data_IF_313957539703
#
_entry.id   IF_313957539703
#
_cell.length_a   1.000
_cell.length_b   1.000
_cell.length_c   1.000
_cell.angle_alpha   90.00
_cell.angle_beta   90.00
_cell.angle_gamma   90.00
#
_symmetry.space_group_name_H-M   'P 1'
#
loop_
_entity.id
_entity.type
_entity.pdbx_description
1 polymer ?
#
# COMPACT_ATOMS: atom_id res chain seq x y z
N UNK A 1 -11.28 -88.31 -25.72
CA UNK A 1 -10.08 -88.50 -24.52
C UNK A 1 -8.77 -87.82 -25.20
N UNK A 2 -7.90 -87.20 -25.48
CA UNK A 2 -8.07 -86.21 -24.19
C UNK A 2 -7.41 -84.69 -24.95
N UNK A 3 -7.83 -83.61 -24.07
CA UNK A 3 -7.52 -82.38 -24.84
C UNK A 3 -6.32 -81.75 -24.25
N UNK A 4 -5.54 -81.52 -25.50
CA UNK A 4 -4.25 -81.18 -25.70
C UNK A 4 -4.56 -78.87 -25.58
N UNK A 5 -4.86 -78.66 -24.55
CA UNK A 5 -4.89 -76.96 -24.10
C UNK A 5 -3.90 -76.26 -24.60
N UNK A 6 -4.46 -75.36 -26.38
CA UNK A 6 -3.98 -74.18 -26.55
C UNK A 6 -3.99 -73.26 -25.38
N UNK A 7 -3.03 -73.93 -24.58
CA UNK A 7 -2.93 -72.64 -23.19
C UNK A 7 -2.48 -71.07 -24.38
N UNK A 8 -3.33 -70.03 -24.31
CA UNK A 8 -2.79 -68.80 -24.67
C UNK A 8 -2.42 -68.50 -23.56
N UNK A 9 -1.17 -68.12 -23.29
CA UNK A 9 -0.87 -67.22 -22.12
C UNK A 9 -1.03 -65.72 -22.53
N UNK A 10 -1.90 -65.46 -21.65
CA UNK A 10 -2.47 -63.86 -21.78
C UNK A 10 -1.20 -63.31 -21.28
N UNK A 11 -0.45 -62.42 -22.33
CA UNK A 11 0.33 -61.56 -22.34
C UNK A 11 0.02 -60.41 -20.76
N UNK A 12 -0.21 -60.63 -19.40
CA UNK A 12 -0.60 -59.25 -19.26
C UNK A 12 0.77 -58.06 -19.00
N UNK A 13 0.35 -57.42 -20.42
CA UNK A 13 0.86 -56.16 -20.10
C UNK A 13 0.75 -55.15 -18.73
N UNK A 14 1.72 -55.10 -18.07
CA UNK A 14 1.29 -54.51 -16.84
C UNK A 14 1.49 -52.87 -17.40
N UNK A 15 0.53 -52.30 -16.90
CA UNK A 15 0.73 -50.53 -17.24
C UNK A 15 1.75 -49.64 -16.63
N UNK A 16 2.76 -49.59 -17.77
CA UNK A 16 4.17 -49.00 -17.09
C UNK A 16 3.68 -47.41 -16.75
N UNK A 17 3.69 -46.83 -15.12
CA UNK A 17 3.37 -45.86 -15.05
C UNK A 17 5.06 -44.84 -15.63
N UNK A 18 4.73 -43.89 -16.56
CA UNK A 18 5.60 -43.33 -16.98
C UNK A 18 5.46 -42.26 -16.14
N UNK A 19 7.17 -42.10 -15.40
CA UNK A 19 7.08 -40.94 -14.70
C UNK A 19 8.16 -40.10 -15.55
N UNK A 20 7.93 -38.56 -15.63
CA UNK A 20 8.63 -37.64 -15.95
C UNK A 20 8.80 -36.73 -14.90
N UNK A 21 9.96 -36.50 -14.25
CA UNK A 21 10.33 -35.28 -13.65
C UNK A 21 11.23 -34.47 -14.23
N UNK A 22 10.62 -33.08 -13.55
CA UNK A 22 11.30 -31.99 -14.13
C UNK A 22 11.72 -30.72 -13.31
N UNK A 23 12.74 -30.22 -13.51
CA UNK A 23 13.24 -29.18 -12.58
C UNK A 23 12.53 -27.87 -13.08
N UNK A 24 12.35 -27.19 -12.42
CA UNK A 24 12.07 -25.72 -13.05
C UNK A 24 12.78 -24.52 -12.05
N UNK A 25 13.43 -23.75 -11.84
CA UNK A 25 14.03 -22.36 -11.52
C UNK A 25 13.33 -21.59 -11.75
N UNK A 26 13.04 -20.93 -10.61
CA UNK A 26 12.79 -19.48 -10.72
C UNK A 26 13.10 -18.18 -10.48
N UNK A 27 13.87 -17.37 -10.64
CA UNK A 27 13.99 -16.38 -9.99
C UNK A 27 12.42 -15.62 -9.64
N UNK A 28 12.91 -15.05 -8.47
CA UNK A 28 11.58 -14.57 -7.88
C UNK A 28 12.19 -12.72 -7.53
N UNK A 29 11.29 -11.54 -7.64
CA UNK A 29 11.38 -10.40 -7.05
C UNK A 29 10.54 -10.11 -6.21
N UNK A 30 10.50 -9.54 -4.93
CA UNK A 30 10.22 -8.79 -4.57
C UNK A 30 8.91 -8.07 -4.31
N UNK A 31 7.99 -7.84 -4.22
CA UNK A 31 6.55 -7.18 -4.04
C UNK A 31 6.89 -6.19 -3.07
N UNK A 32 6.65 -4.95 -2.62
CA UNK A 32 6.50 -3.79 -1.67
C UNK A 32 4.81 -3.51 -1.74
N UNK A 33 4.78 -3.02 -0.35
CA UNK A 33 3.29 -2.37 -0.25
C UNK A 33 2.65 -0.96 -0.68
N UNK A 34 3.92 -0.49 -1.15
CA UNK A 34 4.40 0.76 -1.88
C UNK A 34 4.09 1.36 -3.00
N UNK A 35 3.48 -0.10 -4.13
CA UNK A 35 3.63 0.05 -5.91
C UNK A 35 2.04 0.79 -6.03
N UNK A 36 2.33 2.03 -6.71
CA UNK A 36 1.05 2.47 -7.17
C UNK A 36 0.09 3.23 -6.30
N UNK A 37 -0.77 4.29 -6.65
CA UNK A 37 -1.54 5.24 -5.90
C UNK A 37 -2.30 4.53 -5.35
N UNK A 38 -3.16 4.01 -6.36
CA UNK A 38 -4.47 3.45 -5.23
C UNK A 38 -4.75 1.67 -5.41
N UNK A 39 -4.96 0.73 -4.21
CA UNK A 39 -5.03 -0.97 -4.47
C UNK A 39 -6.29 -1.17 -3.91
N UNK A 40 -6.97 -1.82 -4.04
CA UNK A 40 -7.93 -2.52 -3.40
C UNK A 40 -8.42 -3.78 -3.77
N UNK A 41 -9.01 -4.77 -2.55
CA UNK A 41 -9.39 -6.15 -2.97
C UNK A 41 -10.56 -5.84 -3.02
N UNK A 42 -11.59 -4.82 -2.68
CA UNK A 42 -13.49 -4.77 -3.54
C UNK A 42 -13.30 -3.88 -4.21
N UNK A 43 -14.03 -3.29 -4.76
CA UNK A 43 -14.77 -2.41 -5.77
C UNK A 43 -13.73 -1.08 -5.29
N UNK A 44 -13.12 -0.63 -6.45
CA UNK A 44 -13.13 1.01 -6.43
C UNK A 44 -14.50 1.72 -6.65
N UNK A 45 -14.44 2.81 -5.63
CA UNK A 45 -15.71 3.64 -6.61
C UNK A 45 -15.43 5.47 -6.28
N UNK A 46 -14.88 5.94 -7.55
CA UNK A 46 -14.50 7.64 -7.41
C UNK A 46 -15.51 8.56 -7.00
N UNK A 47 -17.17 8.05 -7.32
CA UNK A 47 -18.37 8.86 -6.54
C UNK A 47 -18.46 10.28 -7.73
N UNK A 48 -18.34 10.33 -8.29
CA UNK A 48 -18.80 11.58 -9.69
C UNK A 48 -17.98 12.69 -9.39
N UNK A 49 -17.05 12.58 -8.26
CA UNK A 49 -16.34 14.10 -7.69
C UNK A 49 -15.14 14.11 -8.73
N UNK A 50 -14.57 15.57 -8.99
CA UNK A 50 -13.39 15.82 -9.43
C UNK A 50 -12.19 15.42 -8.94
N UNK A 51 -12.03 13.99 -8.63
CA UNK A 51 -11.15 13.30 -8.67
C UNK A 51 -9.71 13.17 -9.57
N UNK A 52 -8.34 13.05 -8.96
CA UNK A 52 -7.29 13.27 -9.93
C UNK A 52 -6.26 12.46 -9.36
N UNK A 53 -5.86 11.51 -9.79
CA UNK A 53 -4.53 10.36 -9.80
C UNK A 53 -3.51 10.39 -11.05
N UNK A 54 -2.43 10.80 -10.52
CA UNK A 54 -0.92 11.20 -11.43
C UNK A 54 -0.32 10.15 -10.28
N UNK A 55 1.34 10.14 -11.42
CA UNK A 55 2.23 9.86 -10.48
C UNK A 55 3.04 11.64 -10.98
N UNK A 56 4.35 11.40 -9.57
CA UNK A 56 5.83 11.94 -10.37
C UNK A 56 6.41 11.42 -9.74
N UNK A 57 8.40 11.46 -10.10
CA UNK A 57 9.12 11.24 -9.21
C UNK A 57 10.13 12.00 -7.92
N UNK A 58 10.33 11.71 -7.05
CA UNK A 58 10.79 13.01 -6.00
C UNK A 58 12.34 12.88 -6.16
N UNK A 59 12.51 11.75 -6.77
CA UNK A 59 13.76 11.54 -6.63
C UNK A 59 14.61 11.95 -8.16
N UNK A 60 13.99 12.50 -8.75
CA UNK A 60 14.15 12.75 -10.27
C UNK A 60 13.75 14.21 -10.01
N UNK A 61 14.39 15.39 -10.79
CA UNK A 61 14.31 16.88 -10.73
C UNK A 61 13.71 17.09 -12.13
N UNK A 62 13.94 16.10 -13.12
CA UNK A 62 12.88 16.35 -13.93
C UNK A 62 12.07 16.31 -13.96
N UNK A 63 11.35 15.00 -13.15
CA UNK A 63 9.88 14.84 -12.68
C UNK A 63 9.53 14.96 -11.56
N UNK A 64 9.75 16.03 -10.94
CA UNK A 64 9.25 16.85 -9.67
C UNK A 64 9.89 18.68 -9.25
N UNK A 65 9.36 19.17 -8.95
CA UNK A 65 9.86 20.32 -8.42
C UNK A 65 10.41 20.40 -6.98
N UNK A 66 11.81 20.72 -6.96
CA UNK A 66 12.65 19.92 -5.74
C UNK A 66 11.69 18.73 -4.96
N UNK A 67 11.43 18.41 -5.51
CA UNK A 67 10.91 16.79 -4.96
C UNK A 67 9.59 16.80 -4.79
N UNK A 68 9.06 17.53 -5.08
CA UNK A 68 7.21 17.51 -5.41
C UNK A 68 6.73 17.73 -5.87
N UNK A 69 5.58 17.06 -6.69
CA UNK A 69 4.53 17.01 -7.41
C UNK A 69 4.61 18.41 -8.31
N UNK A 70 4.76 19.34 -7.64
CA UNK A 70 3.96 20.65 -8.42
C UNK A 70 4.83 21.77 -7.50
N UNK A 71 5.38 23.12 -7.90
CA UNK A 71 5.91 24.18 -7.63
C UNK A 71 4.63 24.81 -6.34
N UNK A 72 5.31 25.24 -5.55
CA UNK A 72 4.38 26.18 -4.16
C UNK A 72 4.67 27.34 -4.08
N UNK A 73 3.74 28.44 -3.88
CA UNK A 73 4.08 29.76 -3.43
C UNK A 73 4.28 29.67 -2.13
N UNK A 74 4.74 31.12 -1.67
CA UNK A 74 5.08 31.37 -1.02
C UNK A 74 4.43 30.76 0.79
N UNK A 75 3.44 30.46 0.55
CA UNK A 75 2.30 30.54 1.58
C UNK A 75 2.04 28.44 1.98
N UNK A 76 2.81 28.31 0.61
CA UNK A 76 2.75 26.27 0.97
C UNK A 76 1.84 26.18 0.12
N UNK A 77 0.99 26.85 -1.00
CA UNK A 77 -0.41 26.48 -1.59
C UNK A 77 0.36 26.32 -2.89
N UNK A 78 -0.22 25.63 -3.66
CA UNK A 78 0.31 24.89 -5.27
C UNK A 78 -0.02 26.50 -6.13
N UNK A 79 1.18 26.66 -6.65
CA UNK A 79 1.36 27.34 -7.99
C UNK A 79 0.86 26.60 -8.83
N UNK A 80 -0.68 27.15 -9.54
CA UNK A 80 -1.18 26.36 -10.22
C UNK A 80 -0.50 25.65 -12.05
N UNK A 81 -0.64 24.76 -12.14
CA UNK A 81 0.18 24.16 -13.37
C UNK A 81 1.62 23.12 -13.08
N UNK A 82 2.01 22.81 -12.75
CA UNK A 82 3.46 21.80 -12.75
C UNK A 82 3.36 20.54 -11.95
N UNK A 83 2.37 19.60 -12.41
CA UNK A 83 1.92 18.26 -12.02
C UNK A 83 2.05 17.40 -13.10
N UNK A 84 2.95 17.95 -14.03
CA UNK A 84 2.70 17.02 -15.42
C UNK A 84 1.38 16.92 -16.09
N UNK A 85 0.73 18.25 -16.23
CA UNK A 85 0.20 17.61 -17.36
C UNK A 85 0.41 18.57 -18.11
N UNK A 86 0.15 17.93 -19.21
CA UNK A 86 0.60 18.94 -20.53
C UNK A 86 1.95 19.21 -20.84
N UNK A 87 2.90 18.99 -20.14
CA UNK A 87 4.37 19.63 -20.88
C UNK A 87 4.95 18.53 -21.89
N UNK A 88 4.84 18.98 -23.19
CA UNK A 88 5.10 18.70 -24.48
C UNK A 88 7.00 18.24 -24.08
N UNK A 89 7.14 18.26 -23.09
CA UNK A 89 8.76 17.76 -22.49
C UNK A 89 9.07 16.37 -21.92
N UNK A 90 7.82 15.55 -21.33
CA UNK A 90 7.88 14.97 -20.62
C UNK A 90 6.82 13.71 -21.40
N UNK A 91 7.52 13.26 -22.21
CA UNK A 91 6.77 12.12 -22.98
C UNK A 91 7.36 10.58 -22.28
N UNK A 92 7.03 10.23 -20.96
CA UNK A 92 7.27 8.98 -20.33
C UNK A 92 6.04 8.63 -19.43
N UNK A 93 5.59 7.60 -19.51
CA UNK A 93 4.59 6.78 -19.13
C UNK A 93 4.88 7.06 -17.45
N UNK A 94 3.33 7.30 -17.44
CA UNK A 94 3.19 8.24 -15.67
C UNK A 94 2.74 6.40 -15.07
N UNK A 95 3.39 6.07 -13.80
CA UNK A 95 3.08 4.77 -12.96
C UNK A 95 2.06 5.03 -12.02
N UNK A 96 0.84 5.75 -12.77
CA UNK A 96 -0.37 6.14 -12.13
C UNK A 96 -1.52 5.14 -11.84
N UNK A 97 -1.23 3.85 -11.95
CA UNK A 97 -1.77 3.42 -12.38
C UNK A 97 -3.02 3.02 -10.96
N UNK A 98 -3.94 2.82 -10.91
CA UNK A 98 -5.11 2.38 -9.83
C UNK A 98 -5.66 0.58 -10.26
N UNK A 99 -5.76 0.22 -9.12
CA UNK A 99 -5.82 -1.42 -8.97
C UNK A 99 -6.90 -2.24 -8.32
N UNK A 100 -7.64 -3.09 -8.34
CA UNK A 100 -9.09 -3.90 -7.80
C UNK A 100 -8.26 -5.27 -7.92
N UNK A 101 -8.55 -6.29 -6.79
CA UNK A 101 -9.02 -7.22 -7.17
C UNK A 101 -10.52 -7.88 -7.68
N UNK A 102 -11.34 -6.94 -7.87
CA UNK A 102 -12.86 -6.76 -7.91
C UNK A 102 -12.88 -6.57 -9.08
N UNK A 103 -13.73 -7.47 -10.32
CA UNK A 103 -14.33 -7.08 -11.63
C UNK A 103 -14.45 -5.42 -11.95
N UNK A 104 -15.44 -5.18 -10.55
CA UNK A 104 -15.93 -3.86 -10.18
C UNK A 104 -14.91 -2.40 -10.15
N UNK A 105 -15.38 -1.44 -11.09
CA UNK A 105 -14.80 -0.46 -10.70
C UNK A 105 -15.09 0.84 -11.46
N UNK A 106 -15.50 1.83 -10.97
CA UNK A 106 -16.11 2.93 -11.03
C UNK A 106 -15.28 3.91 -11.36
N UNK A 107 -14.85 4.70 -12.34
CA UNK A 107 -14.42 5.72 -12.18
C UNK A 107 -15.01 6.64 -12.10
N UNK A 108 -16.15 6.91 -11.80
CA UNK A 108 -17.07 8.49 -11.98
C UNK A 108 -16.63 9.80 -12.94
N UNK A 109 -16.56 10.96 -12.28
CA UNK A 109 -15.85 12.01 -13.17
C UNK A 109 -14.29 12.15 -13.01
N UNK A 110 -13.78 11.45 -11.99
CA UNK A 110 -12.34 11.06 -12.09
C UNK A 110 -11.32 11.40 -13.21
N UNK A 111 -10.36 11.48 -13.23
CA UNK A 111 -9.19 12.04 -14.24
C UNK A 111 -8.22 10.71 -13.98
N UNK A 112 -7.89 9.67 -14.19
CA UNK A 112 -6.72 8.97 -13.87
C UNK A 112 -5.62 8.80 -15.06
N UNK A 113 -4.35 9.00 -15.04
CA UNK A 113 -3.35 9.33 -15.81
C UNK A 113 -2.84 8.12 -15.95
N UNK A 114 -3.05 7.22 -15.29
CA UNK A 114 -2.54 6.06 -15.58
C UNK A 114 -3.64 5.10 -16.23
N UNK A 115 -3.29 3.58 -15.70
CA UNK A 115 -4.05 2.20 -16.37
C UNK A 115 -5.23 2.32 -15.02
N UNK A 116 -6.45 1.41 -15.17
CA UNK A 116 -7.20 1.05 -14.23
C UNK A 116 -7.16 -0.29 -14.78
N UNK A 117 -6.50 -0.97 -13.79
CA UNK A 117 -6.58 -2.87 -13.57
C UNK A 117 -7.77 -2.97 -12.71
N UNK A 118 -8.35 -4.11 -13.05
CA UNK A 118 -9.46 -5.14 -12.56
C UNK A 118 -9.33 -6.64 -12.60
N UNK A 119 -9.90 -7.62 -11.90
CA UNK A 119 -10.29 -8.66 -11.97
C UNK A 119 -11.24 -9.79 -12.75
N UNK A 120 -11.23 -9.49 -14.06
CA UNK A 120 -12.22 -10.41 -14.80
C UNK A 120 -13.29 -9.22 -15.10
N UNK A 121 -13.26 -7.83 -15.14
CA UNK A 121 -13.76 -6.80 -15.26
C UNK A 121 -14.52 -6.31 -17.47
N UNK A 122 -15.63 -6.27 -17.37
CA UNK A 122 -15.52 -5.95 -18.81
C UNK A 122 -16.01 -4.14 -18.80
N UNK A 123 -15.31 -3.52 -20.58
CA UNK A 123 -15.76 -2.30 -19.88
C UNK A 123 -16.85 -1.32 -20.51
N UNK A 124 -18.20 -1.96 -20.93
CA UNK A 124 -19.29 -1.07 -21.77
C UNK A 124 -20.77 -1.65 -22.00
N UNK A 125 -20.98 -0.95 -23.04
CA UNK A 125 -22.50 -1.28 -22.46
C UNK A 125 -23.83 -2.32 -22.75
N UNK A 126 -23.21 -3.64 -22.50
CA UNK A 126 -23.45 -4.96 -22.93
C UNK A 126 -23.06 -6.09 -21.81
N UNK A 127 -22.70 -5.23 -20.44
CA UNK A 127 -22.22 -6.12 -19.27
C UNK A 127 -21.19 -5.56 -18.61
N UNK A 128 -20.71 -4.26 -18.70
CA UNK A 128 -19.66 -3.54 -18.03
C UNK A 128 -19.84 -3.53 -16.13
N UNK A 129 -18.74 -4.15 -16.23
CA UNK A 129 -18.66 -3.82 -14.63
C UNK A 129 -17.06 -2.74 -14.38
N UNK A 130 -16.61 -2.88 -15.15
CA UNK A 130 -15.81 -0.87 -15.12
C UNK A 130 -16.47 0.26 -15.97
N UNK A 131 -17.21 1.29 -15.11
CA UNK A 131 -17.96 2.39 -15.60
C UNK A 131 -16.78 3.49 -15.83
N UNK A 132 -17.65 4.31 -16.31
CA UNK A 132 -17.02 5.85 -16.49
C UNK A 132 -16.17 6.64 -16.81
N UNK A 133 -15.26 5.44 -17.67
CA UNK A 133 -14.10 5.56 -17.95
C UNK A 133 -13.27 6.40 -18.91
N UNK A 134 -14.10 7.62 -19.51
CA UNK A 134 -14.44 8.39 -20.25
C UNK A 134 -12.74 9.40 -20.07
N UNK A 135 -12.48 9.36 -18.94
CA UNK A 135 -11.47 10.11 -18.49
C UNK A 135 -10.02 9.47 -18.13
N UNK A 136 -10.08 8.13 -18.17
CA UNK A 136 -8.90 7.47 -17.88
C UNK A 136 -8.00 7.27 -19.19
N UNK A 137 -6.68 7.86 -19.19
CA UNK A 137 -5.36 8.26 -20.13
C UNK A 137 -4.43 6.70 -20.33
N UNK A 138 -4.83 6.02 -19.55
CA UNK A 138 -4.01 4.82 -19.73
C UNK A 138 -4.74 3.53 -20.08
N UNK A 139 -4.78 2.45 -20.10
CA UNK A 139 -5.28 1.38 -20.35
C UNK A 139 -6.57 0.77 -19.38
N UNK A 140 -7.80 0.08 -20.17
CA UNK A 140 -7.94 -0.89 -19.07
C UNK A 140 -7.96 -2.45 -18.80
N UNK A 141 -7.50 -2.66 -17.98
CA UNK A 141 -6.66 -3.97 -18.05
C UNK A 141 -7.32 -4.88 -16.86
N UNK A 142 -7.51 -5.76 -17.08
CA UNK A 142 -9.11 -7.08 -16.63
C UNK A 142 -8.55 -8.30 -16.67
N UNK A 143 -7.34 -8.61 -16.32
CA UNK A 143 -6.13 -9.98 -15.78
C UNK A 143 -5.73 -9.77 -14.76
N UNK A 144 -6.00 -8.72 -14.17
CA UNK A 144 -5.04 -8.19 -12.97
C UNK A 144 -5.49 -9.01 -11.57
N UNK A 145 -4.69 -9.41 -10.81
CA UNK A 145 -4.92 -9.70 -9.67
C UNK A 145 -3.58 -10.14 -8.53
N UNK A 146 -4.13 -9.00 -7.37
CA UNK A 146 -2.89 -9.32 -6.69
C UNK A 146 -2.96 -9.42 -5.02
N UNK A 147 -2.51 -11.02 -4.43
CA UNK A 147 -2.76 -10.73 -3.13
C UNK A 147 -2.45 -9.92 -2.19
N UNK A 148 -3.60 -9.35 -1.45
CA UNK A 148 -2.92 -8.37 -0.18
C UNK A 148 -2.81 -8.92 0.98
N UNK A 149 -2.08 -9.07 1.15
CA UNK A 149 -0.95 -9.96 2.36
C UNK A 149 -1.74 -9.05 3.40
N UNK A 150 -2.30 -9.77 4.82
CA UNK A 150 -2.86 -9.26 5.68
C UNK A 150 -1.29 -9.05 6.65
N UNK A 151 -1.78 -7.66 7.11
CA UNK A 151 -0.68 -7.12 8.59
C UNK A 151 -1.28 -7.76 9.78
N UNK A 152 -0.31 -8.34 10.34
CA UNK A 152 -0.48 -8.68 11.98
C UNK A 152 0.07 -7.81 13.27
N UNK A 153 0.05 -7.73 14.42
CA UNK A 153 0.40 -7.20 15.43
C UNK A 153 1.92 -7.21 15.54
N UNK A 154 2.45 -6.47 15.56
CA UNK A 154 4.22 -6.48 15.55
C UNK A 154 4.94 -7.29 16.96
N UNK A 155 5.53 -8.03 17.02
CA UNK A 155 5.96 -9.30 17.75
C UNK A 155 7.47 -8.45 18.16
N UNK A 156 7.63 -7.44 19.29
CA UNK A 156 8.31 -6.69 19.59
C UNK A 156 8.88 -7.26 21.04
N UNK A 157 10.14 -7.41 20.96
CA UNK A 157 11.23 -8.38 22.33
C UNK A 157 11.06 -6.96 23.09
N UNK A 158 11.13 -5.41 22.26
CA UNK A 158 11.51 -4.86 23.41
C UNK A 158 10.90 -3.17 22.62
N UNK A 159 9.96 -2.61 23.59
CA UNK A 159 9.04 -1.57 23.27
C UNK A 159 8.82 -0.91 24.37
N UNK A 160 9.03 0.31 24.56
CA UNK A 160 8.18 0.67 25.54
C UNK A 160 6.50 0.82 25.40
N UNK A 161 6.32 0.55 26.66
CA UNK A 161 4.61 0.50 26.66
C UNK A 161 3.99 1.49 27.70
N UNK A 162 2.96 2.06 27.04
CA UNK A 162 1.96 3.06 28.07
C UNK A 162 0.43 3.08 27.73
N UNK A 163 -0.55 3.02 28.33
CA UNK A 163 -1.94 3.41 28.15
C UNK A 163 -2.04 4.32 26.89
N UNK A 164 -3.34 4.42 27.18
CA UNK A 164 -4.26 5.36 26.35
C UNK A 164 -3.53 6.67 26.19
N UNK A 165 -3.29 7.28 25.43
CA UNK A 165 -2.71 8.84 25.29
C UNK A 165 -3.93 9.80 24.23
N UNK A 166 -4.20 10.45 25.59
CA UNK A 166 -5.04 11.47 25.34
C UNK A 166 -4.69 12.95 25.64
N UNK A 167 -3.18 13.32 25.78
CA UNK A 167 -2.46 14.43 26.00
C UNK A 167 -1.83 15.13 25.17
N UNK A 168 -0.89 15.54 25.00
CA UNK A 168 0.37 15.78 24.16
C UNK A 168 1.72 15.12 24.82
N UNK A 169 2.16 14.41 23.88
CA UNK A 169 3.51 13.35 23.52
C UNK A 169 4.14 13.41 22.58
N UNK A 170 5.48 13.05 22.94
CA UNK A 170 6.60 12.93 22.11
C UNK A 170 7.32 12.14 22.58
N UNK A 171 7.46 11.03 20.80
CA UNK A 171 7.92 9.91 20.58
C UNK A 171 9.29 10.24 20.02
N UNK A 172 10.28 9.57 20.37
CA UNK A 172 11.52 10.14 20.73
C UNK A 172 12.28 8.87 19.04
N UNK A 173 13.29 9.20 18.33
CA UNK A 173 13.64 8.21 17.39
C UNK A 173 14.67 7.52 18.00
N UNK A 174 15.24 6.45 17.41
CA UNK A 174 16.42 5.51 17.50
C UNK A 174 16.94 5.51 15.99
N UNK A 175 17.53 4.51 15.92
CA UNK A 175 18.61 4.41 14.34
C UNK A 175 17.82 3.91 13.63
N UNK A 176 18.60 3.80 12.59
CA UNK A 176 17.59 2.61 11.09
C UNK A 176 17.57 1.33 11.61
N UNK A 177 18.75 0.54 12.13
CA UNK A 177 18.71 -0.49 12.50
C UNK A 177 18.20 -1.43 13.94
N UNK A 178 18.24 0.06 14.37
CA UNK A 178 17.51 -0.46 16.00
C UNK A 178 16.20 1.10 16.09
N UNK A 179 15.42 0.58 15.77
CA UNK A 179 14.51 1.72 15.82
C UNK A 179 14.21 1.96 17.26
N UNK A 180 13.23 3.21 17.68
CA UNK A 180 12.88 3.68 18.72
C UNK A 180 11.16 2.51 18.72
N UNK A 181 11.02 1.73 19.39
CA UNK A 181 9.57 0.95 19.57
C UNK A 181 8.75 1.21 20.73
N UNK A 182 7.21 1.99 20.62
CA UNK A 182 6.47 2.04 21.39
C UNK A 182 4.97 1.91 20.96
N UNK A 183 4.34 1.18 21.79
CA UNK A 183 3.10 0.47 22.34
C UNK A 183 2.22 1.19 22.86
N UNK A 184 0.97 1.55 22.44
CA UNK A 184 -0.10 2.05 23.53
C UNK A 184 -1.09 1.30 23.16
N UNK A 185 -1.03 0.69 24.63
CA UNK A 185 -2.05 -0.73 25.41
C UNK A 185 -1.80 -1.83 25.16
N UNK A 186 -2.20 -2.92 25.45
CA UNK A 186 -1.85 -4.44 24.88
C UNK A 186 -3.14 -5.02 24.63
N UNK A 187 -2.89 -6.32 24.71
CA UNK A 187 -4.20 -7.61 24.00
C UNK A 187 -4.98 -7.26 25.23
N UNK A 188 -4.71 -6.88 26.50
CA UNK A 188 -5.21 -7.19 28.08
C UNK A 188 -5.70 -5.65 28.00
N UNK A 189 -5.49 -4.65 27.62
CA UNK A 189 -5.75 -3.19 27.93
C UNK A 189 -5.99 -2.63 26.48
N UNK A 190 -6.63 -2.70 25.76
CA UNK A 190 -7.14 -1.88 24.29
C UNK A 190 -6.68 -0.25 25.38
N UNK A 191 -4.72 0.25 24.02
CA UNK A 191 -4.60 1.64 24.21
C UNK A 191 -4.95 2.24 23.08
N UNK A 192 -5.84 3.56 23.39
CA UNK A 192 -6.36 4.40 22.31
C UNK A 192 -5.22 5.59 22.22
N UNK A 193 -5.02 6.28 20.86
CA UNK A 193 -4.66 7.94 20.87
C UNK A 193 -6.02 8.75 20.29
N UNK A 194 -6.09 9.46 21.36
CA UNK A 194 -7.01 10.55 21.47
C UNK A 194 -7.20 11.76 21.19
N UNK A 195 -6.88 12.45 20.10
CA UNK A 195 -6.46 13.80 20.05
C UNK A 195 -7.31 14.98 19.90
N UNK A 196 -7.45 16.14 20.79
CA UNK A 196 -7.66 17.66 20.25
C UNK A 196 -7.62 18.82 21.09
N UNK A 197 -8.42 19.30 20.95
CA UNK A 197 -7.94 20.85 21.53
C UNK A 197 -6.66 20.98 21.60
N UNK A 198 -5.96 21.38 20.38
CA UNK A 198 -4.29 21.32 20.15
C UNK A 198 -3.12 20.70 20.51
N UNK A 199 -3.97 19.26 21.14
CA UNK A 199 -2.75 18.27 22.00
C UNK A 199 -2.38 17.55 20.19
N UNK A 200 -0.94 17.15 20.74
CA UNK A 200 -0.45 16.63 19.85
C UNK A 200 0.55 15.63 19.78
N UNK A 201 0.71 14.54 19.39
CA UNK A 201 2.03 13.13 19.11
C UNK A 201 2.68 13.99 18.05
N UNK A 202 4.68 14.13 18.76
CA UNK A 202 4.97 14.87 18.45
C UNK A 202 6.34 13.66 17.91
N UNK A 203 6.11 13.08 17.06
CA UNK A 203 7.45 12.13 16.64
C UNK A 203 9.13 13.07 16.33
N UNK A 204 9.99 13.34 17.18
CA UNK A 204 10.82 13.85 17.06
C UNK A 204 12.11 12.63 16.77
N UNK A 205 13.66 13.34 17.03
CA UNK A 205 14.75 13.09 17.25
C UNK A 205 15.09 12.47 18.52
N UNK A 206 15.57 11.46 18.73
CA UNK A 206 16.25 10.44 19.59
C UNK A 206 17.16 11.65 20.44
N UNK A 207 17.77 11.51 21.71
CA UNK A 207 18.80 12.42 21.94
C UNK A 207 19.96 11.98 22.16
N UNK A 208 21.15 12.67 22.43
CA UNK A 208 22.75 12.82 22.83
C UNK A 208 22.92 13.48 23.72
N UNK A 209 23.46 12.91 24.78
CA UNK A 209 23.93 14.01 25.60
C UNK A 209 22.98 15.41 25.85
N UNK A 210 21.64 15.08 25.92
CA UNK A 210 20.32 15.89 25.95
C UNK A 210 20.77 16.27 25.27
N UNK A 211 20.48 16.81 23.81
CA UNK A 211 21.01 17.38 22.53
C UNK A 211 20.10 16.68 21.86
N UNK A 212 19.11 16.81 20.51
CA UNK A 212 18.65 16.28 19.54
C UNK A 212 19.92 15.59 18.84
N UNK A 213 19.17 14.18 18.07
CA UNK A 213 21.00 13.19 17.66
C UNK A 213 19.96 13.05 16.03
N UNK A 214 20.58 13.26 15.04
CA UNK A 214 20.25 13.31 13.69
C UNK A 214 20.18 11.69 13.08
N UNK A 215 20.88 11.07 13.75
CA UNK A 215 21.12 9.64 13.51
C UNK A 215 20.36 8.75 14.64
N UNK A 216 19.38 9.23 15.61
CA UNK A 216 18.41 8.93 15.83
C UNK A 216 16.78 9.32 15.27
N UNK A 217 16.92 9.08 14.66
CA UNK A 217 15.22 9.27 13.60
C UNK A 217 14.32 8.49 13.21
N UNK A 218 14.52 7.03 13.44
CA UNK A 218 13.34 6.24 12.97
C UNK A 218 12.54 5.50 14.63
N UNK A 219 11.10 5.75 14.18
CA UNK A 219 9.99 5.51 15.33
C UNK A 219 9.20 4.62 14.63
N UNK A 220 9.43 3.52 15.54
CA UNK A 220 7.74 2.63 15.18
C UNK A 220 6.75 2.98 16.72
N UNK A 221 5.64 2.75 16.11
CA UNK A 221 4.70 3.26 17.15
C UNK A 221 3.57 2.02 17.18
N UNK A 222 2.93 1.03 18.04
CA UNK A 222 1.68 0.28 17.82
C UNK A 222 0.97 0.97 19.10
N UNK A 223 -0.61 1.05 18.14
CA UNK A 223 -1.42 1.17 18.84
C UNK A 223 -2.41 -0.07 18.93
N UNK A 224 -3.19 -0.67 20.41
CA UNK A 224 -3.61 -1.60 20.03
C UNK A 224 -5.32 -1.53 19.65
N UNK A 225 -5.69 0.22 19.93
CA UNK A 225 -7.11 0.60 19.67
C UNK A 225 -7.16 1.63 18.63
N UNK A 226 -8.17 2.51 18.82
CA UNK A 226 -8.10 3.59 17.38
C UNK A 226 -6.86 4.36 17.91
N UNK A 227 -6.56 5.00 16.61
CA UNK A 227 -5.72 6.29 16.48
C UNK A 227 -6.58 7.30 15.81
N UNK A 228 -7.15 8.18 16.51
CA UNK A 228 -8.25 9.37 16.12
C UNK A 228 -7.13 11.14 16.59
N UNK A 229 -7.12 11.91 15.40
CA UNK A 229 -6.82 13.24 15.61
C UNK A 229 -8.86 13.83 15.35
N UNK A 230 -8.82 14.98 16.00
CA UNK A 230 -9.89 15.53 16.14
C UNK A 230 -9.51 16.96 16.34
N UNK A 231 -10.31 17.55 14.94
CA UNK A 231 -10.40 19.67 15.79
C UNK A 231 -11.52 19.71 14.83
N UNK A 232 -11.77 21.34 14.57
CA UNK A 232 -12.86 22.19 14.08
C UNK A 232 -11.96 23.21 13.77
N UNK A 233 -10.68 23.39 13.05
CA UNK A 233 -10.24 24.68 12.72
C UNK A 233 -8.66 24.70 13.57
N UNK A 234 -8.29 25.78 14.44
CA UNK A 234 -6.94 26.07 14.76
C UNK A 234 -6.86 25.26 16.53
N UNK A 235 -7.80 24.75 16.68
CA UNK A 235 -7.34 23.74 17.89
C UNK A 235 -7.88 21.85 17.82
N UNK A 236 -6.97 21.70 16.45
CA UNK A 236 -6.91 20.46 16.09
C UNK A 236 -6.15 19.25 16.90
N UNK A 237 -6.34 18.65 17.17
CA UNK A 237 -5.32 17.82 18.00
C UNK A 237 -4.46 17.14 16.66
N UNK A 238 -3.42 16.90 16.75
CA UNK A 238 -2.44 16.54 15.57
C UNK A 238 -1.57 15.15 16.01
N UNK A 239 -0.84 15.21 14.64
CA UNK A 239 -0.06 14.20 14.64
C UNK A 239 1.23 14.95 14.10
N UNK A 240 2.77 14.87 14.48
CA UNK A 240 3.53 15.79 13.92
C UNK A 240 4.66 15.05 13.76
N UNK A 241 5.22 15.07 12.18
CA UNK A 241 6.57 14.23 12.20
C UNK A 241 7.39 15.41 12.08
N UNK A 242 8.28 15.27 12.90
CA UNK A 242 9.71 16.63 12.78
C UNK A 242 10.56 16.26 11.24
N UNK A 243 10.80 17.23 10.50
CA UNK A 243 11.48 17.19 9.54
C UNK A 243 13.13 16.31 9.95
N UNK A 244 13.19 15.35 8.77
CA UNK A 244 14.48 14.60 9.18
C UNK A 244 13.70 13.32 10.07
N UNK A 245 12.92 12.75 10.83
CA UNK A 245 12.21 11.97 11.04
C UNK A 245 11.26 10.87 10.82
N UNK A 246 11.34 9.29 10.35
CA UNK A 246 10.85 8.45 9.73
C UNK A 246 10.21 7.97 10.90
N UNK A 247 9.25 7.10 10.23
CA UNK A 247 7.64 6.82 11.33
C UNK A 247 7.17 5.60 10.60
N UNK A 248 7.25 4.59 11.22
CA UNK A 248 6.05 3.48 11.08
C UNK A 248 4.89 3.17 11.91
N UNK A 249 3.53 3.30 11.66
CA UNK A 249 2.44 3.55 12.37
C UNK A 249 1.71 2.15 12.31
N UNK A 250 1.83 1.32 13.24
CA UNK A 250 0.90 0.27 13.38
C UNK A 250 -0.68 0.69 14.20
N UNK A 251 -1.90 -0.15 13.26
CA UNK A 251 -3.18 0.73 13.90
C UNK A 251 -3.64 -0.57 13.99
N UNK A 252 -4.70 -1.08 15.02
CA UNK A 252 -5.52 -2.23 15.38
C UNK A 252 -6.55 -2.25 15.38
N UNK A 253 -7.20 -0.72 15.65
CA UNK A 253 -8.41 0.11 15.62
C UNK A 253 -8.37 0.44 13.97
N UNK A 254 -9.56 1.83 14.83
CA UNK A 254 -9.55 2.93 13.63
C UNK A 254 -9.14 3.69 13.47
N UNK A 255 -8.78 4.62 12.14
CA UNK A 255 -7.44 5.58 12.04
C UNK A 255 -8.32 6.61 12.02
N UNK A 256 -8.15 7.87 12.06
CA UNK A 256 -8.93 8.92 11.81
C UNK A 256 -7.80 10.37 12.47
N UNK A 257 -7.56 10.65 10.45
CA UNK A 257 -6.41 11.79 10.48
C UNK A 257 -7.85 12.72 10.03
N UNK A 258 -8.03 13.76 10.83
CA UNK A 258 -8.93 14.69 9.89
C UNK A 258 -8.56 16.02 9.94
N UNK A 259 -9.30 17.37 9.28
CA UNK A 259 -8.69 18.50 9.43
C UNK A 259 -6.93 18.88 9.82
N UNK A 260 -6.33 19.23 10.33
CA UNK A 260 -5.09 19.18 10.60
C UNK A 260 -4.38 18.11 10.75
N UNK A 261 -5.08 16.82 10.70
CA UNK A 261 -4.82 15.73 12.11
C UNK A 261 -3.47 15.27 11.73
N UNK A 262 -2.37 15.56 10.58
CA UNK A 262 -1.63 14.94 10.32
C UNK A 262 -0.55 15.91 10.02
N UNK A 263 0.44 15.88 9.99
CA UNK A 263 1.52 17.11 9.38
C UNK A 263 2.91 16.39 9.69
N UNK A 264 3.38 16.34 8.17
CA UNK A 264 4.83 15.53 8.22
C UNK A 264 5.37 16.66 7.23
N UNK A 265 6.37 17.14 7.83
CA UNK A 265 7.50 18.42 7.72
C UNK A 265 8.46 17.84 6.57
N UNK A 266 8.51 16.59 6.70
CA UNK A 266 9.52 16.02 5.62
C UNK A 266 8.83 16.48 4.10
N UNK A 267 7.65 16.77 3.98
CA UNK A 267 7.27 16.73 3.17
C UNK A 267 7.46 16.08 1.68
N UNK A 268 7.68 14.52 1.94
CA UNK A 268 7.74 13.68 1.46
C UNK A 268 6.92 11.98 2.06
N UNK A 269 6.18 11.15 1.34
CA UNK A 269 5.95 10.43 1.51
C UNK A 269 6.36 8.90 2.01
N UNK A 270 7.63 8.92 2.11
CA UNK A 270 8.80 8.10 2.21
C UNK A 270 8.29 7.80 3.59
N UNK A 271 9.03 9.03 4.09
CA UNK A 271 9.13 9.22 5.70
C UNK A 271 7.84 8.52 6.81
N UNK A 272 7.04 8.03 6.09
CA UNK A 272 5.68 7.73 7.19
C UNK A 272 5.25 6.95 6.22
N UNK A 273 4.97 5.76 6.92
CA UNK A 273 4.46 4.37 6.95
C UNK A 273 3.16 4.31 7.87
N UNK A 274 1.96 3.73 7.24
CA UNK A 274 1.16 3.51 7.94
C UNK A 274 0.38 2.37 7.91
N UNK A 275 0.78 0.91 8.48
CA UNK A 275 -0.03 0.02 8.67
C UNK A 275 -0.93 -0.28 9.56
N UNK A 276 -2.21 -0.99 8.61
CA UNK A 276 -3.22 -1.28 9.45
C UNK A 276 -3.62 -3.05 10.05
N UNK A 277 -3.48 -2.94 10.99
CA UNK A 277 -3.39 -4.47 11.19
C UNK A 277 -4.64 -5.08 10.85
N UNK A 278 -4.85 -6.25 10.05
CA UNK A 278 -6.00 -6.74 9.16
C UNK A 278 -7.34 -7.03 10.94
N UNK A 279 -8.06 -6.71 10.89
CA UNK A 279 -9.25 -6.94 12.18
C UNK A 279 -9.82 -8.24 11.65
N UNK A 280 -10.20 -9.06 13.03
CA UNK A 280 -10.86 -10.32 12.64
C UNK A 280 -12.03 -10.34 11.78
N UNK A 281 -12.32 -11.95 11.46
CA UNK A 281 -13.29 -12.21 10.38
C UNK A 281 -14.42 -11.29 10.59
N UNK A 282 -15.37 -10.29 10.12
CA UNK A 282 -16.76 -10.00 10.36
C UNK A 282 -16.30 -8.64 11.12
N UNK A 283 -15.77 -8.29 11.72
CA UNK A 283 -15.25 -6.96 12.38
C UNK A 283 -14.70 -5.58 10.82
N UNK A 284 -15.49 -4.58 11.29
CA UNK A 284 -14.93 -3.24 10.15
C UNK A 284 -13.80 -2.46 11.16
N UNK A 285 -13.21 -2.00 10.30
CA UNK A 285 -11.62 -0.95 10.21
C UNK A 285 -12.07 -0.16 9.48
N UNK A 286 -12.03 0.98 9.68
CA UNK A 286 -11.87 2.59 8.69
C UNK A 286 -10.57 2.93 8.78
N UNK A 287 -10.13 3.64 7.77
CA UNK A 287 -8.93 4.62 7.71
C UNK A 287 -9.36 5.29 7.10
N UNK A 288 -9.65 6.68 7.93
CA UNK A 288 -10.24 7.83 7.65
C UNK A 288 -9.18 9.06 7.17
N UNK A 289 -8.72 9.25 6.40
CA UNK A 289 -7.58 10.50 6.22
C UNK A 289 -8.54 11.53 5.54
N UNK A 290 -8.38 13.14 5.94
CA UNK A 290 -9.62 13.74 5.63
C UNK A 290 -9.22 15.33 5.86
N UNK A 291 -9.39 16.45 5.37
CA UNK A 291 -9.05 17.86 5.79
C UNK A 291 -8.78 18.35 4.58
N UNK A 292 -8.29 19.81 4.47
CA UNK A 292 -7.13 20.48 3.73
C UNK A 292 -5.85 20.80 3.75
N UNK A 293 -5.09 19.82 4.14
CA UNK A 293 -3.67 19.86 4.23
C UNK A 293 -3.37 19.04 3.52
N UNK A 294 -1.90 18.76 3.26
CA UNK A 294 -1.67 17.84 1.97
C UNK A 294 -1.23 16.74 3.35
N UNK A 295 -1.20 15.12 2.82
CA UNK A 295 -1.09 14.35 3.55
C UNK A 295 0.44 13.52 2.35
N UNK A 296 1.31 13.51 3.14
CA UNK A 296 2.31 12.23 3.20
C UNK A 296 2.68 11.32 3.33
N UNK A 297 2.33 10.51 3.06
CA UNK A 297 2.88 9.14 3.67
C UNK A 297 2.36 7.78 2.76
N UNK A 298 2.53 6.58 2.79
CA UNK A 298 1.72 5.51 2.31
C UNK A 298 1.12 4.61 3.53
N UNK A 299 -0.25 4.27 2.92
CA UNK A 299 -1.17 3.21 3.89
C UNK A 299 -1.11 2.18 3.60
N UNK A 300 -1.34 0.72 3.83
CA UNK A 300 -1.01 -0.10 3.31
C UNK A 300 -2.11 -0.96 5.05
N UNK A 301 -3.57 -1.24 4.43
CA UNK A 301 -4.63 -1.44 5.41
C UNK A 301 -5.45 -2.59 4.21
N UNK A 302 -4.53 -3.37 3.90
CA UNK A 302 -5.90 -4.64 3.59
C UNK A 302 -6.73 -5.07 3.81
N UNK A 303 -7.16 -5.38 5.31
CA UNK A 303 -8.11 -5.10 6.18
C UNK A 303 -9.33 -4.04 6.36
N UNK A 304 -8.95 -2.93 5.74
CA UNK A 304 -9.94 -1.77 6.42
C UNK A 304 -10.69 -1.03 4.90
N UNK A 305 -11.07 -0.20 5.27
CA UNK A 305 -12.25 0.52 4.31
C UNK A 305 -11.41 1.94 4.30
N UNK A 306 -11.11 2.31 3.52
CA UNK A 306 -10.15 3.80 2.80
C UNK A 306 -11.33 4.57 2.81
N UNK A 307 -10.97 6.16 3.46
CA UNK A 307 -12.68 6.82 3.11
C UNK A 307 -11.19 8.51 3.14
N UNK A 308 -11.20 8.66 1.75
CA UNK A 308 -9.71 9.83 0.99
C UNK A 308 -10.64 11.22 1.37
N UNK A 309 -10.50 12.16 1.88
CA UNK A 309 -11.74 13.10 1.95
C UNK A 309 -11.05 15.36 1.80
N UNK A 310 -10.63 14.97 0.72
CA UNK A 310 -9.91 16.34 0.24
C UNK A 310 -10.83 17.01 0.20
N UNK A 311 -10.98 18.51 1.11
CA UNK A 311 -12.10 19.42 0.93
C UNK A 311 -11.31 20.87 0.52
N UNK A 312 -11.69 21.88 0.00
CA UNK A 312 -11.07 22.96 -0.44
C UNK A 312 -10.56 23.23 -1.74
N UNK A 313 -9.14 23.76 -2.10
CA UNK A 313 -8.34 23.96 -3.05
C UNK A 313 -7.29 23.46 -3.07
N UNK A 314 -7.35 23.15 -1.55
CA UNK A 314 -5.68 22.40 -1.10
C UNK A 314 -6.22 21.44 0.06
N UNK A 315 -5.57 20.37 -0.59
CA UNK A 315 -5.68 18.74 -0.05
C UNK A 315 -4.78 17.50 -0.86
N UNK A 316 -3.78 17.41 -1.26
CA UNK A 316 -3.31 16.66 -1.92
C UNK A 316 -3.47 15.01 -0.64
N UNK A 317 -3.24 14.19 -1.76
CA UNK A 317 -3.14 12.70 -1.18
C UNK A 317 -1.76 12.73 -1.72
N UNK A 318 -0.33 12.42 -1.18
CA UNK A 318 0.81 12.37 -1.82
C UNK A 318 1.08 10.98 -1.34
N UNK A 319 1.28 9.93 -2.05
CA UNK A 319 2.10 8.17 -1.59
C UNK A 319 1.22 7.18 -2.34
N UNK A 320 1.23 6.58 -1.70
CA UNK A 320 0.62 4.83 -2.16
C UNK A 320 -0.49 4.76 -0.99
N UNK A 321 -1.79 4.27 -1.60
CA UNK A 321 -3.19 3.99 -0.31
C UNK A 321 -3.46 2.21 -1.00
N UNK A 322 -3.57 1.34 0.17
CA UNK A 322 -3.68 0.10 -0.51
C UNK A 322 -4.73 -0.46 0.95
N UNK A 323 -5.75 -0.80 0.16
CA UNK A 323 -7.07 -1.15 1.12
C UNK A 323 -8.30 -1.94 1.11
N UNK A 324 -8.98 -2.86 2.16
CA UNK A 324 -9.75 -3.43 1.20
C UNK A 324 -10.83 -2.69 0.57
N UNK A 325 -11.59 -1.77 0.69
CA UNK A 325 -11.93 -1.06 -0.37
C UNK A 325 -11.98 1.11 -0.43
N UNK A 326 -11.71 1.44 -1.18
CA UNK A 326 -11.67 2.76 -1.51
C UNK A 326 -12.50 3.90 -1.22
N UNK A 327 -12.99 4.49 -0.68
CA UNK A 327 -14.15 5.88 -0.97
C UNK A 327 -13.60 7.02 -1.35
N UNK A 328 -13.40 7.67 -1.94
CA UNK A 328 -13.53 9.17 -2.56
C UNK A 328 -14.40 10.01 -2.69
N UNK A 329 -14.41 10.76 -1.30
CA UNK A 329 -15.06 12.58 -1.64
C UNK A 329 -14.29 13.76 -1.77
N UNK A 330 -15.38 14.68 -2.53
CA UNK A 330 -15.06 16.30 -2.68
C UNK A 330 -13.71 16.62 -3.64
N UNK A 331 -12.96 17.22 -3.50
CA UNK A 331 -12.14 17.45 -4.75
C UNK A 331 -10.97 16.95 -3.82
N UNK A 332 -10.62 15.57 -4.85
CA UNK A 332 -9.36 14.80 -4.08
C UNK A 332 -8.53 14.22 -4.82
N UNK A 333 -7.19 14.75 -4.82
CA UNK A 333 -5.88 14.61 -5.52
C UNK A 333 -5.07 13.34 -5.01
N UNK A 334 -4.78 12.62 -5.37
CA UNK A 334 -3.79 11.51 -5.16
C UNK A 334 -2.84 11.34 -5.99
N UNK A 335 -1.73 11.83 -5.90
CA UNK A 335 -0.32 12.03 -6.06
C UNK A 335 0.53 10.83 -5.81
N UNK A 336 1.02 9.97 -6.63
CA UNK A 336 1.84 8.60 -6.35
C UNK A 336 3.62 9.29 -6.96
N UNK A 337 4.08 9.25 -5.68
CA UNK A 337 5.68 9.43 -6.05
C UNK A 337 6.22 8.07 -6.36
N UNK A 338 6.90 7.97 -7.17
CA UNK A 338 7.21 6.70 -7.84
C UNK A 338 8.49 6.29 -7.10
N UNK A 339 8.95 7.49 -6.74
CA UNK A 339 10.44 6.91 -6.00
C UNK A 339 10.16 6.04 -4.56
N UNK A 340 8.69 5.81 -3.97
CA UNK A 340 8.28 5.06 -3.38
C UNK A 340 8.31 3.40 -3.90
N UNK A 341 8.42 3.46 -5.23
CA UNK A 341 8.83 1.61 -5.78
C UNK A 341 9.91 1.31 -5.33
N UNK A 342 9.58 0.07 -4.79
CA UNK A 342 11.21 -0.75 -3.74
C UNK A 342 11.11 -0.35 -2.78
N UNK A 343 10.32 0.63 -1.76
CA UNK A 343 10.41 1.27 -0.49
C UNK A 343 8.94 0.45 0.20
N UNK A 344 9.19 0.18 2.10
CA UNK A 344 7.92 -0.44 2.36
C UNK A 344 8.04 -1.89 2.43
N UNK A 345 7.19 -2.00 2.93
CA UNK A 345 7.25 -3.90 3.35
C UNK A 345 7.17 -4.84 2.24
N UNK A 346 7.81 -5.49 2.55
CA UNK A 346 8.12 -6.63 1.23
C UNK A 346 6.73 -7.23 1.51
N UNK A 347 5.77 -7.46 0.93
CA UNK A 347 3.99 -7.69 0.79
C UNK A 347 4.52 -9.43 0.81
N UNK A 348 4.90 -9.92 -0.86
CA UNK A 348 4.84 -10.69 -1.29
C UNK A 348 6.03 -11.45 -2.13
N UNK A 349 6.39 -11.90 -3.07
CA UNK A 349 7.10 -12.33 -4.21
C UNK A 349 6.35 -12.62 -5.36
N UNK A 350 6.91 -12.35 -6.70
CA UNK A 350 6.51 -12.74 -7.76
C UNK A 350 7.29 -13.14 -8.50
N UNK A 351 7.16 -13.84 -9.47
CA UNK A 351 8.14 -14.26 -10.92
C UNK A 351 8.40 -13.61 -11.67
N UNK A 352 9.90 -13.75 -11.43
CA UNK A 352 10.30 -12.59 -12.62
C UNK A 352 11.01 -13.42 -13.72
N UNK A 353 11.35 -14.68 -13.47
CA UNK A 353 11.26 -15.05 -14.52
C UNK A 353 11.65 -16.77 -14.00
N UNK A 354 11.42 -17.96 -15.44
CA UNK A 354 11.83 -19.00 -14.73
C UNK A 354 12.48 -19.90 -15.87
N UNK A 355 13.36 -21.16 -16.08
CA UNK A 355 13.19 -22.06 -16.79
C UNK A 355 13.34 -23.05 -16.44
N UNK A 356 13.24 -24.54 -17.11
CA UNK A 356 12.97 -25.32 -17.08
C UNK A 356 14.28 -26.31 -17.01
N UNK A 357 15.15 -26.67 -16.06
CA UNK A 357 16.37 -27.49 -16.42
C UNK A 357 16.08 -28.64 -17.10
N UNK A 358 16.44 -29.28 -18.19
CA UNK A 358 16.42 -30.40 -18.95
C UNK A 358 17.58 -31.39 -18.90
N UNK A 359 18.14 -31.33 -17.46
CA UNK A 359 19.13 -32.36 -17.36
C UNK A 359 18.81 -33.59 -17.02
N UNK A 360 19.10 -34.39 -18.57
CA UNK A 360 18.56 -36.20 -18.59
C UNK A 360 19.63 -37.03 -18.14
N UNK A 361 19.46 -37.29 -17.12
CA UNK A 361 20.26 -38.41 -16.35
C UNK A 361 19.08 -39.69 -15.54
N UNK A 362 18.95 -40.54 -16.86
CA UNK A 362 18.05 -41.55 -17.10
C UNK A 362 19.41 -43.16 -17.74
N UNK A 363 19.81 -43.09 -17.04
CA UNK A 363 20.79 -44.83 -17.49
C UNK A 363 19.34 -46.04 -16.96
N UNK A 364 19.15 -46.38 -18.50
CA UNK A 364 17.68 -47.41 -18.70
C UNK A 364 18.36 -48.90 -18.54
N UNK A 365 18.19 -49.24 -17.05
CA UNK A 365 18.53 -50.80 -16.65
C UNK A 365 16.96 -51.44 -16.68
N UNK A 366 16.64 -52.03 -18.17
CA UNK A 366 15.79 -53.02 -17.92
C UNK A 366 16.61 -54.20 -18.65
N UNK A 367 16.35 -55.01 -17.06
CA UNK A 367 16.84 -56.37 -17.81
C UNK A 367 15.28 -56.69 -18.35
N UNK A 368 16.06 -57.57 -19.89
CA UNK A 368 15.03 -58.53 -20.55
C UNK A 368 15.22 -59.89 -19.92
N UNK A 369 14.12 -60.18 -19.06
CA UNK A 369 13.87 -61.85 -18.58
C UNK A 369 13.18 -62.41 -19.85
N UNK A 370 13.95 -63.43 -20.82
CA UNK A 370 13.13 -64.19 -21.55
C UNK A 370 12.55 -65.51 -21.20
#
# INVERSE_FOLDING_TARGET
MDSADAVLRKLNLRTATRTATRTIEAWVKPVYTTQGPLKTDQPINLNNHNIFVDSFNSADPTRSVNGLPDARDSNGHLLTNIGQFDAPNFNVPLSANIATNSPFANIGNASVYGDVLTNGGATDANGATVTNTSNVKGQIINDYYEPLEPIYAPQWSNATVSGSVNNSKTYTGGTATSPARYQVGTIASIGNIKLSGGKQVTFDFGTTRGSPDPSKNYIELYVTGDFTTRGSGSTDGSVVIVNGVNVKIYVAGDLNFSGNGLVNYNNTAKSLEIYGISPPDGTTQTFTLAGNSDFYGTVYAPGADLKLAGGGGSGEFVGSFTGKSAFLNGTTQIRYDEALAGSGRISSFKIAGWFEDVKKTGTFTGQLQF
#
